data_IF_089169091561
#
_entry.id   IF_089169091561
#
_cell.length_a   1.000
_cell.length_b   1.000
_cell.length_c   1.000
_cell.angle_alpha   90.00
_cell.angle_beta   90.00
_cell.angle_gamma   90.00
#
_symmetry.space_group_name_H-M   'P 1'
#
loop_
_entity.id
_entity.type
_entity.pdbx_description
1 polymer ?
#
# COMPACT_ATOMS: atom_id res chain seq x y z
N UNK A 1 -4.46 -16.04 20.13
CA UNK A 1 -4.17 -14.35 21.12
C UNK A 1 -3.15 -14.48 20.99
N UNK A 2 -2.78 -12.63 20.71
CA UNK A 2 -2.03 -11.84 20.26
C UNK A 2 -1.12 -11.95 22.21
N UNK A 3 0.05 -12.20 21.95
CA UNK A 3 0.98 -12.34 23.11
C UNK A 3 1.09 -10.82 23.97
N UNK A 4 0.59 -9.79 23.24
CA UNK A 4 0.81 -8.25 23.77
C UNK A 4 -0.62 -8.00 24.11
N UNK A 5 -0.28 -7.03 25.58
CA UNK A 5 -1.51 -6.70 26.57
C UNK A 5 -1.28 -5.36 26.48
N UNK A 6 -2.21 -4.50 26.68
CA UNK A 6 -2.34 -2.84 27.13
C UNK A 6 -1.92 -2.88 28.88
N UNK A 7 -1.06 -2.05 29.01
CA UNK A 7 -0.55 -1.71 30.87
C UNK A 7 -0.72 -0.03 30.64
N UNK A 8 -1.77 0.15 32.07
CA UNK A 8 -1.53 1.38 32.62
C UNK A 8 -0.65 1.45 33.61
N UNK A 9 0.45 2.45 33.49
CA UNK A 9 1.37 2.36 34.65
C UNK A 9 1.77 3.94 35.03
N UNK A 10 1.75 4.61 35.99
CA UNK A 10 2.01 5.91 36.25
C UNK A 10 1.36 6.52 35.10
N UNK A 11 -0.26 6.66 34.76
CA UNK A 11 -0.79 7.77 33.93
C UNK A 11 -0.64 7.28 32.44
N UNK A 12 0.57 6.79 32.56
CA UNK A 12 0.98 6.24 30.77
C UNK A 12 0.77 4.77 30.30
N UNK A 13 0.52 4.92 29.14
CA UNK A 13 -0.06 3.18 28.49
C UNK A 13 1.30 3.05 27.85
N UNK A 14 1.37 1.14 28.08
CA UNK A 14 2.22 0.65 28.27
C UNK A 14 2.11 -0.42 27.12
N UNK A 15 2.76 -0.94 26.04
CA UNK A 15 2.92 -2.58 25.73
C UNK A 15 3.16 -3.49 26.52
N UNK A 16 2.82 -4.78 27.13
CA UNK A 16 3.22 -6.04 27.72
C UNK A 16 3.63 -7.54 26.47
N UNK A 17 5.14 -7.54 26.43
CA UNK A 17 5.60 -8.33 25.15
C UNK A 17 5.79 -9.35 26.30
N UNK A 18 5.53 -10.69 26.29
CA UNK A 18 6.05 -11.67 27.22
C UNK A 18 6.50 -11.07 28.66
N UNK A 19 7.79 -10.76 28.84
CA UNK A 19 8.80 -10.18 30.08
C UNK A 19 9.25 -8.84 30.54
N UNK A 20 9.02 -8.04 28.67
CA UNK A 20 9.29 -6.63 28.78
C UNK A 20 8.32 -6.29 28.35
N UNK A 21 8.45 -4.70 28.93
CA UNK A 21 7.34 -3.48 29.00
C UNK A 21 7.63 -2.33 28.02
N UNK A 22 7.19 -2.23 26.67
CA UNK A 22 7.74 -0.53 26.31
C UNK A 22 6.67 0.57 26.22
N UNK A 23 7.20 1.36 26.93
CA UNK A 23 6.07 2.90 26.52
C UNK A 23 5.43 2.94 25.56
N UNK A 24 4.34 3.35 25.08
CA UNK A 24 3.77 3.65 23.99
C UNK A 24 4.55 5.29 23.72
N UNK A 25 4.47 5.60 22.82
CA UNK A 25 5.23 6.99 22.46
C UNK A 25 4.10 7.87 22.27
N UNK A 26 4.51 9.35 22.82
CA UNK A 26 3.44 9.82 23.16
C UNK A 26 2.62 10.95 21.88
N UNK A 27 2.63 10.61 20.77
CA UNK A 27 2.13 11.25 19.62
C UNK A 27 0.87 10.20 19.27
N UNK A 28 1.38 8.82 19.78
CA UNK A 28 0.27 7.33 19.23
C UNK A 28 -0.24 7.02 20.41
N UNK A 29 0.35 7.42 22.06
CA UNK A 29 -0.69 7.09 23.03
C UNK A 29 -1.76 8.15 23.45
N UNK A 30 -1.60 9.25 22.82
CA UNK A 30 -2.95 10.37 22.87
C UNK A 30 -3.98 10.04 21.89
N UNK A 31 -3.43 9.93 20.55
CA UNK A 31 -4.47 9.55 20.19
C UNK A 31 -5.40 7.70 19.99
N UNK A 32 -4.60 6.95 20.90
CA UNK A 32 -5.18 5.86 21.53
C UNK A 32 -5.80 5.89 22.78
N UNK A 33 -5.61 7.07 23.47
CA UNK A 33 -6.22 6.91 24.52
C UNK A 33 -7.86 8.18 24.47
N UNK A 34 -7.29 9.03 23.43
CA UNK A 34 -8.83 10.09 23.20
C UNK A 34 -9.29 9.84 21.76
N UNK A 35 -8.94 8.94 21.30
CA UNK A 35 -9.65 8.32 20.41
C UNK A 35 -10.89 7.95 20.37
N UNK A 36 -11.49 8.02 19.17
CA UNK A 36 -13.34 7.73 18.83
C UNK A 36 -13.40 6.46 19.70
N UNK A 37 -12.59 6.21 19.51
CA UNK A 37 -12.58 3.92 19.92
C UNK A 37 -12.36 3.87 21.31
N UNK A 38 -12.63 2.55 22.04
CA UNK A 38 -11.85 2.69 23.12
C UNK A 38 -10.62 1.31 22.91
N UNK A 39 -9.83 1.19 23.59
CA UNK A 39 -9.10 0.13 23.24
C UNK A 39 -9.83 -1.28 23.54
N UNK A 40 -9.41 -2.25 22.51
CA UNK A 40 -9.57 -3.80 22.92
C UNK A 40 -8.69 -4.48 23.66
N UNK A 41 -8.83 -5.43 23.56
CA UNK A 41 -7.98 -6.48 24.47
C UNK A 41 -6.58 -7.15 23.53
N UNK A 42 -6.83 -6.77 22.03
CA UNK A 42 -6.13 -7.09 21.04
C UNK A 42 -5.46 -5.83 20.53
N UNK A 43 -4.21 -5.79 21.05
CA UNK A 43 -3.04 -4.54 20.59
C UNK A 43 -3.05 -4.52 19.63
N UNK A 44 -2.62 -5.49 19.00
CA UNK A 44 -2.58 -5.39 17.37
C UNK A 44 -3.21 -4.51 16.42
N UNK A 45 -4.98 -5.17 16.56
CA UNK A 45 -5.87 -4.66 15.91
C UNK A 45 -5.73 -3.19 16.50
N UNK A 46 -5.68 -2.82 17.62
CA UNK A 46 -5.78 -1.44 17.70
C UNK A 46 -4.73 -0.46 17.31
N UNK A 47 -3.36 -1.41 17.20
CA UNK A 47 -2.23 -0.16 16.19
C UNK A 47 -2.46 -0.20 14.62
N UNK A 48 -2.82 -1.30 14.18
CA UNK A 48 -3.03 -1.40 13.14
C UNK A 48 -4.28 -0.67 12.39
N UNK A 49 -5.44 -0.60 13.42
CA UNK A 49 -6.33 0.21 13.52
C UNK A 49 -6.31 1.76 13.29
N UNK A 50 -5.38 2.22 14.48
CA UNK A 50 -4.81 3.64 14.33
C UNK A 50 -3.89 3.87 13.00
N UNK A 51 -2.89 2.66 12.58
CA UNK A 51 -2.58 3.30 10.90
C UNK A 51 -2.94 3.16 10.03
N UNK A 52 -3.98 2.85 9.92
CA UNK A 52 -4.99 3.29 8.76
C UNK A 52 -5.84 3.71 8.54
N UNK A 53 -6.10 4.56 10.32
CA UNK A 53 -6.96 5.61 10.59
C UNK A 53 -6.11 7.09 9.75
N UNK A 54 -4.84 7.15 10.39
CA UNK A 54 -3.46 8.01 10.11
C UNK A 54 -3.45 8.04 8.69
N UNK A 55 -3.37 7.11 7.83
CA UNK A 55 -3.10 6.48 7.06
C UNK A 55 -4.14 7.15 5.67
N UNK A 56 -5.43 7.05 6.33
CA UNK A 56 -6.59 7.73 5.27
C UNK A 56 -6.64 9.06 5.46
N UNK A 57 -6.58 9.62 6.94
CA UNK A 57 -6.26 11.46 6.94
C UNK A 57 -5.30 12.11 6.35
N UNK A 58 -3.92 11.51 6.49
CA UNK A 58 -2.79 12.13 5.19
C UNK A 58 -3.13 12.06 4.05
N UNK A 59 -3.58 11.10 3.32
CA UNK A 59 -4.22 11.08 1.87
C UNK A 59 -5.36 11.83 1.71
N UNK A 60 -6.66 12.13 2.64
CA UNK A 60 -7.27 13.32 2.72
C UNK A 60 -6.49 14.74 2.54
N UNK A 61 -5.79 15.03 3.50
CA UNK A 61 -4.50 16.38 3.66
C UNK A 61 -4.39 16.14 2.51
N UNK A 62 -3.39 15.08 1.53
CA UNK A 62 -2.73 15.60 0.33
C UNK A 62 -3.97 15.85 -0.25
N UNK A 63 -4.78 15.20 -0.79
CA UNK A 63 -6.22 15.49 -1.45
C UNK A 63 -6.55 16.76 -1.39
N UNK A 64 -6.96 17.48 0.05
CA UNK A 64 -7.03 18.66 0.03
C UNK A 64 -5.95 19.89 -0.40
N UNK A 65 -4.69 19.73 0.25
CA UNK A 65 -3.22 20.64 -0.42
C UNK A 65 -3.30 20.92 -1.31
N UNK A 66 -3.63 19.43 -2.36
CA UNK A 66 -3.26 19.93 -3.74
C UNK A 66 -4.44 20.52 -4.53
N UNK A 67 -5.49 20.35 -3.76
CA UNK A 67 -6.81 21.41 -4.56
C UNK A 67 -7.32 22.67 -3.89
N UNK A 68 -6.25 22.96 -2.76
CA UNK A 68 -6.12 24.26 -2.40
C UNK A 68 -4.68 24.80 -3.34
N UNK A 69 -3.82 23.96 -3.47
CA UNK A 69 -2.72 24.37 -4.34
C UNK A 69 -3.13 24.71 -5.91
N UNK A 70 -4.03 24.12 -6.35
CA UNK A 70 -4.82 24.45 -7.54
C UNK A 70 -6.01 25.82 -7.74
N UNK A 71 -6.52 25.79 -6.69
CA UNK A 71 -7.28 26.93 -6.20
C UNK A 71 -6.75 28.18 -6.62
N UNK A 72 -5.10 28.20 -5.17
CA UNK A 72 -4.20 29.56 -5.70
C UNK A 72 -3.56 29.39 -6.71
N UNK A 73 -3.29 28.61 -7.67
CA UNK A 73 -2.91 28.24 -8.97
C UNK A 73 -3.90 29.65 -10.00
N UNK A 74 -5.23 28.49 -10.05
CA UNK A 74 -6.11 29.78 -10.48
C UNK A 74 -6.47 30.63 -10.19
N UNK A 75 -6.34 31.29 -9.24
CA UNK A 75 -5.96 32.81 -8.96
C UNK A 75 -4.69 33.84 -9.32
N UNK A 76 -4.14 33.01 -9.56
CA UNK A 76 -2.77 33.28 -10.45
C UNK A 76 -2.88 33.39 -11.74
N UNK A 77 -3.54 32.26 -12.49
CA UNK A 77 -3.66 32.59 -13.94
C UNK A 77 -4.55 33.23 -14.35
N UNK A 78 -5.60 33.41 -13.79
CA UNK A 78 -6.73 34.63 -14.06
C UNK A 78 -6.46 36.21 -14.33
N UNK A 79 -5.06 36.28 -14.98
CA UNK A 79 -4.85 37.95 -15.93
C UNK A 79 -6.00 37.96 -16.53
N UNK A 80 -7.25 38.93 -16.52
CA UNK A 80 -8.20 39.63 -17.44
C UNK A 80 -9.36 38.43 -17.43
N UNK A 81 -10.69 38.95 -16.82
CA UNK A 81 -11.97 39.62 -17.00
C UNK A 81 -12.72 39.97 -15.70
N UNK A 82 -12.51 41.34 -15.90
CA UNK A 82 -13.65 41.86 -15.15
C UNK A 82 -14.94 41.26 -14.05
N UNK A 83 -14.97 42.43 -13.23
CA UNK A 83 -16.12 42.12 -12.53
C UNK A 83 -17.17 40.93 -12.16
N UNK A 84 -16.44 40.42 -10.78
CA UNK A 84 -17.54 39.76 -9.79
C UNK A 84 -17.04 39.50 -8.59
N UNK A 85 -17.58 40.62 -7.36
CA UNK A 85 -17.09 40.30 -6.17
C UNK A 85 -18.21 39.46 -5.51
N UNK A 86 -17.46 37.83 -6.05
CA UNK A 86 -17.57 36.15 -5.31
C UNK A 86 -16.53 36.45 -3.54
N UNK A 87 -17.25 36.29 -2.94
CA UNK A 87 -17.48 36.32 -1.27
C UNK A 87 -16.22 35.48 -1.61
N UNK A 88 -15.11 35.99 -0.75
CA UNK A 88 -14.54 36.65 0.99
C UNK A 88 -13.50 35.20 1.41
N UNK A 89 -12.61 35.13 0.37
CA UNK A 89 -11.04 34.60 1.08
C UNK A 89 -10.19 35.00 0.36
N UNK A 90 -9.59 36.37 1.14
CA UNK A 90 -8.80 36.56 0.68
C UNK A 90 -7.18 35.95 0.17
N UNK A 91 -6.41 36.46 -0.82
CA UNK A 91 -5.10 35.59 -0.90
C UNK A 91 -4.49 34.81 -0.09
N UNK A 92 -4.47 35.94 1.11
CA UNK A 92 -3.88 35.33 2.39
C UNK A 92 -4.58 34.58 3.04
N UNK A 93 -5.90 34.30 2.92
CA UNK A 93 -6.45 33.21 3.78
C UNK A 93 -6.59 31.79 2.97
N UNK A 94 -6.16 31.98 1.68
CA UNK A 94 -6.00 30.78 0.65
C UNK A 94 -5.24 30.34 1.21
N UNK A 95 -3.84 31.32 1.03
CA UNK A 95 -2.56 30.54 1.60
C UNK A 95 -2.12 30.00 2.89
N UNK A 96 -2.86 30.89 3.80
CA UNK A 96 -3.03 30.47 5.55
C UNK A 96 -3.40 28.72 5.49
N UNK A 97 -4.42 29.04 4.68
CA UNK A 97 -5.07 27.67 4.48
C UNK A 97 -4.77 26.27 4.03
N UNK A 98 -4.10 26.36 3.33
CA UNK A 98 -3.19 25.86 2.32
C UNK A 98 -1.77 25.29 3.28
N UNK A 99 -1.21 25.95 4.15
CA UNK A 99 0.04 25.92 5.06
C UNK A 99 -0.73 25.38 6.05
N UNK A 100 -1.59 25.42 6.77
CA UNK A 100 -2.39 24.67 7.35
C UNK A 100 -2.75 23.33 7.26
N UNK A 101 -3.01 22.97 6.31
CA UNK A 101 -2.94 21.79 5.70
C UNK A 101 -2.16 20.92 5.62
N UNK A 102 -1.03 21.66 4.82
CA UNK A 102 0.20 20.82 4.97
C UNK A 102 0.96 20.48 6.11
N UNK A 103 1.20 21.72 7.16
CA UNK A 103 1.75 21.45 8.19
C UNK A 103 0.86 20.57 9.37
N UNK A 104 -0.43 20.39 9.00
CA UNK A 104 -1.15 19.00 9.27
C UNK A 104 -0.80 17.88 8.52
N UNK A 105 -0.80 17.58 7.90
CA UNK A 105 -0.18 16.79 6.80
C UNK A 105 1.31 16.36 7.40
N UNK A 106 2.10 16.51 7.34
CA UNK A 106 3.28 16.63 8.46
C UNK A 106 3.42 15.76 9.81
N UNK A 107 2.63 16.81 10.38
CA UNK A 107 2.26 15.90 11.71
C UNK A 107 2.14 14.31 11.48
N UNK A 108 0.90 14.58 10.67
CA UNK A 108 0.05 12.95 10.92
C UNK A 108 1.04 11.86 10.09
N UNK A 109 1.85 12.44 9.31
CA UNK A 109 3.41 11.94 8.48
C UNK A 109 4.12 11.30 9.30
N UNK A 110 4.56 12.04 10.03
CA UNK A 110 5.56 12.00 11.18
C UNK A 110 4.93 11.00 12.72
N UNK A 111 3.33 11.37 12.61
CA UNK A 111 3.02 10.40 13.88
C UNK A 111 2.99 8.67 13.08
N UNK A 112 2.71 8.58 11.82
CA UNK A 112 2.60 7.69 11.47
C UNK A 112 3.76 7.08 11.45
N UNK A 113 4.89 7.36 11.24
CA UNK A 113 6.45 6.81 11.19
C UNK A 113 6.91 6.72 12.57
N UNK A 114 6.45 7.35 13.72
CA UNK A 114 6.16 6.95 14.88
C UNK A 114 5.64 5.71 15.48
N UNK A 115 4.63 5.72 15.02
CA UNK A 115 3.82 4.82 15.09
C UNK A 115 4.52 2.84 14.69
N UNK A 116 4.79 2.94 12.68
CA UNK A 116 5.20 1.96 12.72
C UNK A 116 6.67 1.77 13.40
N UNK A 117 7.83 2.94 13.70
CA UNK A 117 8.60 2.61 14.15
C UNK A 117 8.65 1.56 15.60
N UNK A 118 7.55 2.38 16.32
CA UNK A 118 7.59 1.41 17.48
C UNK A 118 7.05 0.23 17.40
N UNK A 119 5.65 0.01 16.52
CA UNK A 119 5.64 -1.56 16.39
C UNK A 119 6.31 -2.37 15.66
N UNK A 120 7.61 -2.01 14.54
CA UNK A 120 8.74 -2.46 14.14
C UNK A 120 9.86 -2.63 15.69
N UNK A 121 9.70 -1.79 16.65
CA UNK A 121 10.60 -2.26 17.69
C UNK A 121 10.12 -3.57 19.11
N UNK A 122 9.06 -3.55 18.67
CA UNK A 122 8.37 -4.20 19.49
C UNK A 122 8.78 -5.70 19.28
N UNK A 123 9.18 -6.36 17.77
CA UNK A 123 9.50 -7.22 17.19
C UNK A 123 8.04 -8.33 17.02
N UNK A 124 7.34 -7.60 17.04
CA UNK A 124 5.62 -8.62 17.27
C UNK A 124 5.90 -10.28 16.76
N UNK A 125 5.18 -10.82 17.18
CA UNK A 125 4.75 -11.86 16.54
C UNK A 125 2.86 -11.79 15.46
N UNK A 126 3.10 -13.15 14.67
CA UNK A 126 1.85 -13.20 13.99
C UNK A 126 1.67 -11.79 13.03
N UNK A 127 0.19 -11.54 13.17
CA UNK A 127 -0.14 -10.50 12.09
C UNK A 127 1.01 -9.35 12.09
N UNK A 128 1.18 -8.59 12.95
CA UNK A 128 2.10 -7.62 13.56
C UNK A 128 3.28 -7.82 12.51
N UNK A 129 3.52 -8.94 12.97
CA UNK A 129 4.95 -9.10 11.97
C UNK A 129 5.03 -8.88 10.84
N UNK A 130 4.23 -9.97 10.66
CA UNK A 130 3.73 -9.93 8.99
C UNK A 130 3.87 -8.33 8.49
N UNK A 131 3.03 -7.50 9.21
CA UNK A 131 2.98 -6.47 8.94
C UNK A 131 4.38 -5.11 9.22
N UNK A 132 5.02 -5.64 10.26
CA UNK A 132 5.92 -4.98 10.78
C UNK A 132 7.33 -5.41 9.30
N UNK A 133 7.64 -6.29 9.14
CA UNK A 133 8.36 -6.71 8.16
C UNK A 133 7.52 -6.19 6.75
N UNK A 134 6.53 -6.07 6.51
CA UNK A 134 6.07 -5.34 5.63
C UNK A 134 6.15 -3.97 5.14
N UNK A 135 6.24 -2.95 6.19
CA UNK A 135 6.67 -1.35 6.40
C UNK A 135 8.46 -1.58 6.10
N UNK A 136 8.91 -2.71 6.12
CA UNK A 136 10.44 -2.56 6.16
C UNK A 136 10.88 -2.88 4.73
N UNK A 137 10.09 -3.16 4.09
CA UNK A 137 10.00 -3.33 2.45
C UNK A 137 10.29 -1.78 1.63
N UNK A 138 10.87 -1.59 0.80
CA UNK A 138 10.92 -0.56 -0.08
C UNK A 138 9.74 -0.66 -0.83
N UNK A 139 9.13 0.57 -0.74
CA UNK A 139 7.60 0.44 -1.67
C UNK A 139 7.64 0.50 -3.26
N UNK A 140 9.04 1.01 -3.52
CA UNK A 140 9.33 1.33 -5.14
C UNK A 140 9.93 0.24 -5.88
N UNK A 141 8.95 0.13 -7.52
CA UNK A 141 9.49 -1.30 -8.17
C UNK A 141 10.48 -1.66 -7.78
N UNK A 142 10.99 -2.78 -7.65
CA UNK A 142 12.31 -3.78 -7.98
C UNK A 142 12.72 -3.29 -9.37
N UNK A 143 14.21 -3.36 -9.52
CA UNK A 143 14.70 -3.07 -10.62
C UNK A 143 14.65 -3.77 -11.83
N UNK A 144 13.89 -5.31 -11.20
CA UNK A 144 13.57 -6.63 -12.35
C UNK A 144 12.19 -6.46 -12.62
N UNK A 145 11.36 -5.58 -12.33
CA UNK A 145 9.52 -5.82 -11.99
C UNK A 145 9.74 -4.65 -13.82
N UNK A 146 9.25 -5.20 -14.51
CA UNK A 146 8.31 -4.03 -16.02
C UNK A 146 7.36 -3.35 -15.37
N UNK A 147 7.56 -2.30 -15.79
CA UNK A 147 6.03 -1.36 -15.13
C UNK A 147 5.53 -0.53 -16.83
N UNK A 148 4.53 -1.31 -17.02
CA UNK A 148 3.65 -1.04 -17.84
C UNK A 148 2.63 -0.25 -17.28
N UNK A 149 2.09 0.96 -18.38
CA UNK A 149 1.43 2.22 -18.20
C UNK A 149 -0.12 1.23 -17.91
N UNK A 150 -0.28 0.41 -18.65
CA UNK A 150 -1.62 0.17 -17.79
C UNK A 150 -1.46 -1.67 -19.11
N UNK A 151 -3.00 -2.35 -18.81
CA UNK A 151 -2.92 -3.71 -19.13
C UNK A 151 -3.70 -3.71 -20.82
N UNK A 152 -4.16 -2.49 -20.82
CA UNK A 152 -4.33 -2.96 -22.53
C UNK A 152 -3.28 -2.68 -23.36
N UNK A 153 -1.92 -1.43 -22.58
CA UNK A 153 -0.89 -1.54 -23.48
C UNK A 153 -0.09 -2.86 -23.17
N UNK A 154 -0.24 -3.51 -22.53
CA UNK A 154 0.51 -4.60 -22.02
C UNK A 154 0.21 -5.67 -23.08
N UNK A 155 -1.29 -6.00 -23.03
CA UNK A 155 -1.50 -6.62 -24.17
C UNK A 155 -1.82 -6.08 -25.80
N UNK A 156 -1.22 -4.39 -26.25
CA UNK A 156 -0.79 -4.48 -27.53
C UNK A 156 0.61 -4.66 -27.98
N UNK A 157 1.01 -4.73 -26.73
CA UNK A 157 2.85 -4.57 -26.97
C UNK A 157 2.95 -6.28 -26.80
N UNK A 158 2.19 -7.00 -26.95
CA UNK A 158 2.70 -8.39 -27.09
C UNK A 158 0.59 -9.07 -27.16
N UNK A 159 0.64 -9.33 -27.89
CA UNK A 159 -0.83 -9.65 -28.41
C UNK A 159 -1.01 -10.85 -28.09
N UNK A 160 0.10 -11.75 -27.85
CA UNK A 160 -0.01 -13.12 -27.24
C UNK A 160 -0.66 -13.20 -25.47
N UNK A 161 -0.66 -12.04 -24.78
CA UNK A 161 -1.36 -11.67 -23.29
C UNK A 161 -2.26 -11.41 -23.51
N UNK A 162 -3.10 -10.89 -24.95
CA UNK A 162 -4.40 -10.98 -25.17
C UNK A 162 -5.38 -11.81 -25.10
N UNK A 163 -7.04 -11.52 -25.15
CA UNK A 163 -7.91 -12.18 -25.72
C UNK A 163 -8.94 -11.68 -25.98
N UNK A 164 -9.73 -12.20 -27.16
CA UNK A 164 -10.94 -10.94 -27.37
C UNK A 164 -11.94 -11.01 -26.39
N UNK A 165 -12.23 -9.43 -25.81
CA UNK A 165 -13.44 -9.43 -25.14
C UNK A 165 -14.43 -9.32 -25.71
N UNK A 166 -15.60 -9.79 -25.78
CA UNK A 166 -16.88 -10.28 -26.47
C UNK A 166 -17.42 -9.17 -27.28
N UNK A 167 -16.71 -7.92 -27.08
CA UNK A 167 -17.60 -6.52 -27.58
C UNK A 167 -16.40 -5.52 -28.51
N UNK A 168 -15.08 -6.35 -28.89
CA UNK A 168 -14.14 -6.30 -29.56
C UNK A 168 -13.40 -5.53 -29.80
N UNK A 169 -13.22 -5.76 -28.28
CA UNK A 169 -11.77 -5.27 -27.81
C UNK A 169 -10.73 -6.60 -27.35
N UNK A 170 -9.72 -6.07 -27.07
CA UNK A 170 -8.93 -6.98 -26.33
C UNK A 170 -8.87 -6.66 -24.81
N UNK A 171 -8.55 -7.82 -23.98
CA UNK A 171 -8.52 -7.91 -22.77
C UNK A 171 -7.16 -9.14 -22.40
N UNK A 172 -6.59 -9.00 -20.84
CA UNK A 172 -5.35 -9.90 -20.74
C UNK A 172 -6.56 -11.35 -20.65
N UNK A 173 -5.70 -12.00 -21.28
CA UNK A 173 -5.45 -13.70 -21.31
C UNK A 173 -5.28 -14.09 -19.68
N UNK A 174 -5.26 -13.63 -18.71
CA UNK A 174 -4.33 -13.74 -17.52
C UNK A 174 -5.57 -14.66 -16.48
N UNK A 175 -4.74 -15.42 -15.73
CA UNK A 175 -5.55 -16.35 -14.64
C UNK A 175 -5.32 -15.85 -13.89
N UNK A 176 -6.35 -15.11 -13.20
CA UNK A 176 -6.19 -14.20 -11.42
C UNK A 176 -6.21 -15.21 -10.31
N UNK A 177 -5.81 -16.26 -9.93
CA UNK A 177 -5.66 -17.55 -9.33
C UNK A 177 -5.03 -16.69 -7.54
N UNK A 178 -3.92 -16.08 -7.98
CA UNK A 178 -3.09 -15.75 -6.92
C UNK A 178 -4.06 -14.69 -5.74
N UNK A 179 -5.14 -14.24 -6.07
CA UNK A 179 -5.86 -13.21 -5.20
C UNK A 179 -5.77 -12.09 -5.47
N UNK A 180 -6.83 -11.26 -5.24
CA UNK A 180 -6.70 -9.44 -5.34
C UNK A 180 -6.48 -9.54 -3.80
N UNK A 181 -6.15 -8.39 -3.84
CA UNK A 181 -5.99 -6.65 -2.27
C UNK A 181 -4.39 -7.21 -2.03
N UNK A 182 -3.45 -7.50 -3.00
CA UNK A 182 -1.85 -7.14 -2.81
C UNK A 182 -2.19 -5.89 -2.54
N UNK A 183 -0.50 -5.26 -2.03
CA UNK A 183 -0.37 -3.68 -1.57
C UNK A 183 0.50 -3.25 -1.52
N UNK A 184 0.99 -2.29 -1.91
CA UNK A 184 2.06 -1.46 -2.44
C UNK A 184 1.55 -0.26 -1.97
N UNK A 185 1.98 0.82 -0.38
CA UNK A 185 1.52 1.50 0.20
C UNK A 185 1.15 2.60 -0.53
N UNK A 186 2.03 3.66 -1.32
CA UNK A 186 1.45 4.68 -2.18
C UNK A 186 0.43 4.32 -3.55
N UNK A 187 -0.19 2.98 -3.65
CA UNK A 187 -1.17 2.89 -4.61
C UNK A 187 -2.67 2.26 -3.64
N UNK A 188 -2.34 1.82 -2.69
CA UNK A 188 -3.27 1.21 -1.73
C UNK A 188 -4.51 2.76 -1.87
N UNK A 189 -5.84 2.17 -1.65
CA UNK A 189 -6.72 3.17 -1.58
C UNK A 189 -7.20 2.92 -0.48
N UNK A 190 -7.69 4.26 0.38
CA UNK A 190 -8.30 3.87 1.77
C UNK A 190 -9.99 3.13 1.54
N UNK A 191 -9.81 2.30 2.05
CA UNK A 191 -11.31 1.70 1.85
C UNK A 191 -12.22 2.80 2.57
N UNK A 192 -13.69 2.81 2.53
CA UNK A 192 -14.78 3.62 2.89
C UNK A 192 -14.98 2.62 4.45
N UNK A 193 -14.79 1.19 4.06
CA UNK A 193 -15.30 0.21 5.22
C UNK A 193 -14.05 0.09 5.78
N UNK A 194 -13.83 0.24 7.46
CA UNK A 194 -12.92 -1.31 8.07
C UNK A 194 -12.70 -2.05 7.73
N UNK A 195 -11.60 -3.00 8.32
CA UNK A 195 -10.94 -2.49 8.60
C UNK A 195 -9.94 -1.63 7.47
N UNK A 196 -9.54 -0.57 7.30
CA UNK A 196 -8.65 -0.40 5.98
C UNK A 196 -7.69 -0.80 5.98
N UNK A 197 -6.57 -1.48 6.94
CA UNK A 197 -5.42 -2.01 6.97
C UNK A 197 -5.68 -3.19 6.06
N UNK A 198 -6.74 -3.87 5.43
CA UNK A 198 -6.96 -4.84 5.16
C UNK A 198 -6.99 -4.49 3.47
N UNK A 199 -6.96 -4.31 2.61
CA UNK A 199 -8.04 -3.59 1.39
C UNK A 199 -5.93 -3.24 0.38
N UNK A 200 -6.11 -3.83 -0.37
CA UNK A 200 -4.96 -3.43 -1.48
C UNK A 200 -5.58 -3.69 -3.09
N UNK A 201 -5.09 -2.36 -3.45
CA UNK A 201 -5.41 -1.90 -4.89
C UNK A 201 -4.79 -2.97 -6.39
N UNK A 202 -4.01 -4.61 -6.01
CA UNK A 202 -3.25 -5.02 -6.71
C UNK A 202 -4.16 -6.42 -7.03
N UNK A 203 -3.67 -6.74 -8.01
CA UNK A 203 -4.44 -7.95 -8.25
C UNK A 203 -3.11 -8.89 -9.23
N UNK A 204 -2.92 -10.20 -8.46
CA UNK A 204 -1.78 -10.72 -9.34
C UNK A 204 -2.58 -11.86 -10.43
N UNK A 205 -1.75 -12.19 -11.39
CA UNK A 205 -2.13 -13.29 -12.17
C UNK A 205 -1.30 -13.99 -13.21
N UNK A 206 -1.36 -14.76 -13.69
CA UNK A 206 -0.07 -15.84 -14.55
C UNK A 206 -1.09 -15.31 -16.01
N UNK A 207 -0.21 -15.36 -17.30
CA UNK A 207 -0.35 -15.40 -18.47
C UNK A 207 0.58 -17.14 -19.20
N UNK A 208 -0.70 -17.69 -19.43
CA UNK A 208 -0.40 -19.05 -19.81
C UNK A 208 0.73 -19.54 -20.87
N UNK A 209 0.48 -18.62 -21.95
CA UNK A 209 0.79 -18.33 -23.23
C UNK A 209 2.31 -18.00 -23.60
N UNK A 210 2.18 -16.94 -22.61
CA UNK A 210 3.81 -16.38 -22.36
C UNK A 210 4.56 -16.99 -21.47
N UNK A 211 3.88 -17.78 -20.37
CA UNK A 211 4.52 -17.82 -18.91
C UNK A 211 4.65 -16.93 -18.56
N UNK A 212 3.95 -16.11 -17.98
CA UNK A 212 4.68 -14.70 -16.99
C UNK A 212 3.49 -14.80 -15.80
N UNK A 213 4.43 -13.93 -14.70
CA UNK A 213 3.29 -13.85 -13.57
C UNK A 213 3.63 -12.09 -13.88
N UNK A 214 2.06 -11.66 -13.63
CA UNK A 214 2.34 -10.58 -13.56
C UNK A 214 1.19 -10.10 -12.37
N UNK A 215 1.30 -8.38 -12.32
CA UNK A 215 0.20 -7.65 -11.01
C UNK A 215 -0.38 -6.43 -11.76
N UNK A 216 -1.71 -6.24 -11.63
CA UNK A 216 -2.38 -4.90 -12.03
C UNK A 216 -3.15 -4.23 -11.16
N UNK A 217 -3.14 -3.30 -11.12
CA UNK A 217 -3.84 -2.55 -10.31
C UNK A 217 -5.32 -1.44 -11.40
N UNK A 218 -5.98 -1.76 -10.56
CA UNK A 218 -7.39 -1.40 -11.07
C UNK A 218 -8.38 -0.52 -10.77
N UNK A 219 -7.55 -0.01 -9.63
CA UNK A 219 -8.53 0.82 -8.30
C UNK A 219 -8.81 1.95 -8.95
N UNK A 220 -9.76 2.53 -8.46
CA UNK A 220 -10.41 3.86 -9.05
C UNK A 220 -10.16 5.02 -8.88
N UNK A 221 -8.84 5.29 -7.92
CA UNK A 221 -8.20 6.87 -7.55
C UNK A 221 -6.86 6.47 -8.10
N UNK A 222 -6.72 6.41 -9.52
CA UNK A 222 -5.05 6.23 -9.99
C UNK A 222 -4.90 5.95 -11.33
N UNK A 223 -3.68 6.06 -11.79
CA UNK A 223 -3.07 5.56 -13.12
C UNK A 223 -3.63 3.41 -12.95
N UNK A 224 -4.37 2.92 -13.65
CA UNK A 224 -3.99 1.72 -13.78
C UNK A 224 -2.76 1.41 -14.06
N UNK A 225 -2.07 0.52 -13.83
CA UNK A 225 -0.54 -0.24 -14.19
C UNK A 225 -0.59 -1.70 -14.11
N UNK A 226 -0.18 -2.02 -14.89
CA UNK A 226 0.36 -3.42 -15.09
C UNK A 226 2.21 -3.54 -15.05
N UNK A 227 2.33 -4.81 -13.97
CA UNK A 227 3.53 -4.99 -13.50
C UNK A 227 4.08 -6.43 -14.24
N UNK A 228 5.01 -6.96 -15.07
CA UNK A 228 5.36 -8.02 -14.92
C UNK A 228 6.43 -8.14 -13.98
N UNK A 229 6.34 -9.02 -13.28
CA UNK A 229 6.74 -9.57 -12.20
C UNK A 229 8.14 -11.02 -12.24
N UNK A 230 7.70 -11.61 -13.40
CA UNK A 230 8.81 -12.48 -13.90
C UNK A 230 8.08 -13.44 -14.90
N UNK A 231 8.87 -14.03 -15.43
CA UNK A 231 8.75 -15.08 -16.72
C UNK A 231 9.72 -16.45 -17.09
N UNK A 232 9.34 -16.67 -17.86
CA UNK A 232 9.97 -18.60 -18.01
C UNK A 232 9.11 -19.12 -16.58
N UNK A 233 8.02 -18.75 -15.87
CA UNK A 233 7.18 -20.21 -15.14
C UNK A 233 6.67 -21.23 -16.11
N UNK A 234 6.83 -22.16 -15.91
CA UNK A 234 6.19 -22.77 -17.41
C UNK A 234 4.64 -23.40 -17.23
N UNK A 235 4.21 -23.57 -16.16
CA UNK A 235 3.26 -24.08 -15.74
C UNK A 235 2.50 -23.06 -14.12
N UNK A 236 1.08 -22.91 -14.54
CA UNK A 236 0.58 -22.21 -13.61
C UNK A 236 0.70 -23.17 -11.99
N UNK A 237 0.43 -24.35 -11.94
CA UNK A 237 1.29 -24.98 -10.88
C UNK A 237 2.71 -24.61 -10.34
N UNK A 238 3.89 -24.43 -11.02
CA UNK A 238 4.84 -23.77 -10.86
C UNK A 238 4.59 -22.85 -10.07
N UNK A 239 3.92 -21.83 -10.63
CA UNK A 239 3.69 -20.44 -10.36
C UNK A 239 2.60 -20.15 -8.98
N UNK A 240 2.11 -21.11 -8.77
CA UNK A 240 1.49 -21.34 -7.95
C UNK A 240 2.11 -21.94 -6.30
N UNK A 241 3.08 -22.80 -6.63
CA UNK A 241 3.95 -23.45 -5.49
C UNK A 241 5.05 -22.54 -5.29
N UNK A 242 5.67 -21.35 -5.92
CA UNK A 242 6.00 -20.25 -6.01
C UNK A 242 5.48 -19.41 -4.60
N UNK A 243 4.17 -19.24 -5.21
CA UNK A 243 3.11 -17.75 -4.24
C UNK A 243 2.58 -18.65 -2.93
N UNK A 244 2.31 -19.67 -3.48
CA UNK A 244 1.30 -20.40 -2.02
C UNK A 244 2.17 -19.80 -0.40
N UNK A 245 3.18 -19.78 -0.24
CA UNK A 245 3.72 -19.96 1.06
C UNK A 245 3.51 -18.18 1.46
N UNK A 246 3.57 -17.41 0.17
CA UNK A 246 3.48 -16.04 0.75
C UNK A 246 1.80 -15.18 0.63
N UNK A 247 0.91 -16.40 0.11
CA UNK A 247 -0.47 -15.97 -0.25
C UNK A 247 -1.04 -15.59 1.21
N UNK A 248 -0.73 -15.96 2.40
CA UNK A 248 -1.29 -15.26 3.85
C UNK A 248 -0.66 -13.92 3.76
N UNK A 249 -0.04 -13.51 3.50
CA UNK A 249 0.93 -12.29 3.50
C UNK A 249 0.61 -11.65 2.64
N UNK A 250 -0.69 -11.14 1.75
CA UNK A 250 -0.79 -10.37 0.64
C UNK A 250 -1.61 -9.46 1.05
N UNK A 251 -2.22 -9.22 2.10
CA UNK A 251 -2.69 -8.09 3.00
C UNK A 251 -1.89 -7.40 3.38
N UNK A 252 -0.23 -7.63 4.01
CA UNK A 252 0.15 -6.61 4.64
C UNK A 252 0.97 -5.81 3.48
N UNK A 253 1.47 -4.80 4.42
CA UNK A 253 2.07 -3.48 3.39
C UNK A 253 3.19 -3.99 2.84
N UNK A 254 3.37 -3.43 1.71
CA UNK A 254 4.15 -3.97 0.52
C UNK A 254 4.78 -5.68 0.05
N UNK A 255 3.21 -6.17 0.38
CA UNK A 255 3.14 -7.38 -0.09
C UNK A 255 3.66 -7.94 -1.27
N UNK A 256 3.16 -6.30 -2.50
CA UNK A 256 3.45 -7.05 -3.59
C UNK A 256 5.25 -6.89 -4.24
N UNK A 257 6.15 -6.48 -3.50
CA UNK A 257 7.44 -6.05 -3.73
C UNK A 257 7.96 -7.79 -3.09
N UNK A 258 7.06 -8.15 -1.60
CA UNK A 258 7.67 -9.53 -1.70
C UNK A 258 7.00 -10.77 -2.70
N UNK A 259 6.23 -10.29 -3.11
CA UNK A 259 5.52 -11.40 -4.53
C UNK A 259 7.05 -11.31 -5.47
N UNK A 260 7.34 -9.79 -6.05
CA UNK A 260 8.27 -9.64 -7.18
C UNK A 260 9.55 -10.28 -6.76
N UNK A 261 9.87 -10.14 -5.39
CA UNK A 261 11.51 -10.68 -5.04
C UNK A 261 11.07 -12.26 -4.61
N UNK A 262 10.05 -12.75 -4.04
CA UNK A 262 9.73 -14.40 -4.31
C UNK A 262 10.14 -14.71 -5.82
N UNK A 263 9.48 -14.25 -6.67
CA UNK A 263 9.62 -14.86 -8.03
C UNK A 263 10.69 -14.34 -8.85
N UNK A 264 11.27 -13.58 -8.57
CA UNK A 264 13.06 -13.16 -8.77
C UNK A 264 13.72 -14.31 -8.25
N UNK A 265 13.68 -14.67 -6.83
CA UNK A 265 14.19 -15.16 -6.20
C UNK A 265 14.33 -16.92 -6.38
N UNK A 266 12.89 -17.14 -7.53
CA UNK A 266 12.87 -18.73 -7.46
C UNK A 266 13.26 -18.57 -8.84
N UNK A 267 13.20 -17.64 -9.72
CA UNK A 267 13.89 -17.96 -10.87
C UNK A 267 15.44 -17.80 -11.12
N UNK A 268 16.07 -16.99 -10.19
CA UNK A 268 17.44 -17.02 -10.15
C UNK A 268 18.00 -18.71 -9.96
N UNK A 269 17.59 -19.03 -8.63
CA UNK A 269 18.28 -20.39 -8.45
C UNK A 269 17.57 -21.65 -9.54
N UNK A 270 16.75 -21.33 -10.02
CA UNK A 270 16.24 -22.53 -11.37
C UNK A 270 17.80 -21.59 -12.12
N UNK A 271 17.89 -21.33 -12.72
CA UNK A 271 18.90 -20.41 -13.63
C UNK A 271 20.33 -21.23 -13.28
N UNK A 272 20.68 -20.64 -12.10
CA UNK A 272 22.06 -21.67 -11.06
C UNK A 272 22.00 -22.79 -11.54
N UNK A 273 21.08 -23.91 -10.79
CA UNK A 273 20.20 -25.21 -11.03
C UNK A 273 20.95 -25.88 -12.89
N UNK A 274 20.50 -25.17 -13.88
CA UNK A 274 20.50 -25.47 -15.17
C UNK A 274 22.22 -25.32 -15.35
N UNK A 275 22.39 -24.12 -15.03
CA UNK A 275 24.38 -24.13 -15.10
C UNK A 275 25.11 -24.90 -14.52
N UNK A 276 24.63 -25.59 -13.41
CA UNK A 276 25.25 -26.51 -12.76
C UNK A 276 25.05 -28.01 -13.43
N UNK A 277 24.15 -28.25 -13.87
CA UNK A 277 23.52 -29.84 -14.95
C UNK A 277 24.75 -29.57 -16.04
N UNK A 278 24.41 -28.14 -17.08
CA UNK A 278 25.26 -28.14 -17.95
C UNK A 278 26.92 -28.20 -18.11
N UNK A 279 27.83 -27.87 -16.94
CA UNK A 279 29.07 -28.33 -16.44
C UNK A 279 29.77 -29.92 -16.41
#
# INVERSE_FOLDING_TARGET
>A
MSPHTWLHRHNRLRVRLGNRTEPVPEPVEGLLLYGPDDLTADVGADLLRLDGTLAALARRLRADAEAAAREITRHYSGRSAATHPVTGRTRADAVAGHTRIVEQLDDVTITIEVLREFVISLAPDGLLRDVAEGWQRNPEPPAYVEVILDEFLAAQLDHRRARPDGWGGSALAGIEEFGAHWRREPDDEPSELPPHYLTGSWVLGYLPTTTEVYAVRRAGSGPHTFWLLGTGLTTLDEATSILAPILPAMRCPNSLILAAETIHAARRSRAAHMHAEAG
#
